data_IF_541767987753
#
_entry.id   IF_541767987753
#
_cell.length_a   1.000
_cell.length_b   1.000
_cell.length_c   1.000
_cell.angle_alpha   90.00
_cell.angle_beta   90.00
_cell.angle_gamma   90.00
#
_symmetry.space_group_name_H-M   'P 1'
#
loop_
_entity.id
_entity.type
_entity.pdbx_description
1 polymer ?
#
# COMPACT_ATOMS: atom_id res chain seq x y z
N UNK A 1 -16.07 17.93 -14.05
CA UNK A 1 -14.41 17.98 -13.93
C UNK A 1 -14.36 16.65 -13.06
N UNK A 2 -13.60 14.94 -13.54
CA UNK A 2 -13.14 14.44 -12.94
C UNK A 2 -12.67 13.88 -11.84
N UNK A 3 -13.52 13.98 -10.72
CA UNK A 3 -12.70 14.25 -9.69
C UNK A 3 -11.81 13.09 -8.95
N UNK A 4 -10.40 13.60 -8.96
CA UNK A 4 -9.08 12.45 -8.31
C UNK A 4 -8.74 13.13 -6.69
N UNK A 5 -8.23 12.38 -6.54
CA UNK A 5 -7.18 12.83 -5.36
C UNK A 5 -7.94 12.69 -3.87
N UNK A 6 -9.08 11.53 -3.69
CA UNK A 6 -9.73 11.18 -2.30
C UNK A 6 -8.69 10.22 -2.18
N UNK A 7 -7.34 10.15 -2.09
CA UNK A 7 -6.62 8.85 -1.76
C UNK A 7 -6.59 8.75 -0.24
N UNK A 8 -6.60 9.42 0.63
CA UNK A 8 -6.63 9.86 2.28
C UNK A 8 -7.88 8.87 2.69
N UNK A 9 -8.99 8.65 1.93
CA UNK A 9 -9.74 7.91 1.60
C UNK A 9 -9.92 6.07 1.20
N UNK A 10 -8.84 5.87 1.13
CA UNK A 10 -8.35 4.53 0.53
C UNK A 10 -7.88 3.57 1.92
N UNK A 11 -8.81 2.74 1.94
CA UNK A 11 -7.78 2.06 3.04
C UNK A 11 -6.75 1.41 2.73
N UNK A 12 -6.03 1.03 2.05
CA UNK A 12 -5.38 0.92 1.10
C UNK A 12 -4.12 2.34 1.48
N UNK A 13 -3.81 3.22 1.35
CA UNK A 13 -3.42 4.08 1.36
C UNK A 13 -3.40 4.62 2.91
N UNK A 14 -4.40 4.51 3.77
CA UNK A 14 -4.43 4.68 5.29
C UNK A 14 -3.37 3.26 6.15
N UNK A 15 -3.55 2.11 5.60
CA UNK A 15 -2.99 1.05 6.15
C UNK A 15 -1.46 0.99 5.56
N UNK A 16 -0.77 1.58 4.68
CA UNK A 16 0.05 1.76 3.91
C UNK A 16 1.23 3.01 4.42
N UNK A 17 -0.10 4.24 5.18
CA UNK A 17 0.22 5.16 5.84
C UNK A 17 0.75 4.61 6.99
N UNK A 18 0.13 3.36 7.81
CA UNK A 18 0.50 2.82 8.88
C UNK A 18 1.91 2.14 9.29
N UNK A 19 2.13 1.33 7.81
CA UNK A 19 2.98 0.31 7.29
C UNK A 19 4.35 1.34 7.37
N UNK A 20 4.19 2.83 6.95
CA UNK A 20 5.29 3.68 6.74
C UNK A 20 5.83 3.90 8.10
N UNK A 21 4.80 4.75 8.74
CA UNK A 21 5.44 4.91 9.88
C UNK A 21 5.38 4.05 10.92
N UNK A 22 5.23 3.16 11.47
CA UNK A 22 6.05 2.00 11.99
C UNK A 22 7.09 1.50 11.72
N UNK A 23 7.33 1.55 10.53
CA UNK A 23 8.66 1.00 9.91
C UNK A 23 9.92 1.80 10.15
N UNK A 24 9.51 3.64 10.20
CA UNK A 24 10.52 4.34 10.68
C UNK A 24 10.86 4.23 11.71
N UNK A 25 9.93 3.58 13.06
CA UNK A 25 10.28 3.09 14.19
C UNK A 25 10.83 1.91 14.37
N UNK A 26 10.95 1.19 13.71
CA UNK A 26 11.12 -0.19 13.96
C UNK A 26 12.47 0.07 13.38
N UNK A 27 13.07 0.85 12.03
CA UNK A 27 14.20 1.09 11.91
C UNK A 27 15.23 2.03 12.84
N UNK A 28 14.42 3.02 13.32
CA UNK A 28 15.07 3.28 14.44
C UNK A 28 15.32 2.75 15.33
N UNK A 29 14.70 1.71 16.26
CA UNK A 29 15.09 0.60 17.38
C UNK A 29 15.68 -0.57 17.11
N UNK A 30 15.80 -0.81 16.07
CA UNK A 30 16.28 -2.49 15.96
C UNK A 30 17.62 -2.35 14.56
N UNK A 31 17.96 -1.12 13.94
CA UNK A 31 18.70 -1.17 12.90
C UNK A 31 19.52 -0.11 13.34
N UNK A 32 20.87 -0.56 12.58
CA UNK A 32 22.01 0.88 12.90
C UNK A 32 21.44 1.84 11.64
N UNK A 33 21.26 2.81 12.13
CA UNK A 33 21.30 4.04 11.61
C UNK A 33 22.02 4.22 10.06
N UNK A 34 22.73 3.87 10.02
CA UNK A 34 24.28 4.11 9.29
C UNK A 34 23.94 2.98 8.29
N UNK A 35 23.01 1.95 8.30
CA UNK A 35 22.71 0.39 7.84
C UNK A 35 21.95 0.76 6.44
N UNK A 36 22.31 0.26 5.34
CA UNK A 36 22.49 0.52 4.32
C UNK A 36 20.62 -0.21 4.19
N UNK A 37 20.36 -1.16 4.91
CA UNK A 37 19.34 -1.91 5.22
C UNK A 37 18.03 -1.35 5.97
N UNK A 38 18.39 0.19 6.92
CA UNK A 38 17.51 1.15 7.37
C UNK A 38 17.19 2.19 6.18
N UNK A 39 17.72 2.51 5.23
CA UNK A 39 17.37 3.41 4.50
C UNK A 39 16.58 2.67 3.18
N UNK A 40 16.98 1.34 2.89
CA UNK A 40 15.95 0.80 1.72
C UNK A 40 14.60 0.19 2.29
N UNK A 41 14.49 -0.16 3.51
CA UNK A 41 13.13 -0.21 4.23
C UNK A 41 12.32 0.67 4.63
N UNK A 42 13.22 1.81 4.96
CA UNK A 42 12.14 3.19 5.08
C UNK A 42 11.64 3.52 3.94
N UNK A 43 12.63 3.26 2.57
CA UNK A 43 12.17 3.71 1.40
C UNK A 43 11.38 3.12 0.55
N UNK A 44 11.07 1.66 0.91
CA UNK A 44 10.40 0.49 0.05
C UNK A 44 8.89 1.18 0.87
N UNK A 45 8.78 1.37 2.04
CA UNK A 45 7.21 2.00 2.87
C UNK A 45 7.27 3.07 2.68
N UNK A 46 8.04 3.68 2.34
CA UNK A 46 7.55 5.16 2.04
C UNK A 46 7.08 5.52 0.04
N UNK A 47 7.61 4.75 -0.58
CA UNK A 47 7.55 4.17 -1.74
C UNK A 47 6.22 4.03 -2.23
N UNK A 48 5.62 2.65 -1.49
CA UNK A 48 4.46 2.00 -1.04
C UNK A 48 3.51 3.65 -1.18
N UNK A 49 3.55 3.75 -0.33
CA UNK A 49 2.95 5.05 0.26
C UNK A 49 2.51 5.71 -1.12
N UNK A 50 3.45 6.61 -1.29
CA UNK A 50 3.31 7.64 -2.35
C UNK A 50 2.62 7.18 -3.93
N UNK A 51 3.36 6.02 -4.11
CA UNK A 51 2.62 5.45 -5.43
C UNK A 51 0.96 5.48 -5.34
N UNK A 52 0.33 4.81 -4.62
CA UNK A 52 -1.32 5.05 -3.81
C UNK A 52 -1.64 6.58 -4.06
N UNK A 53 -0.67 7.51 -3.26
CA UNK A 53 -1.33 8.91 -3.85
C UNK A 53 -1.15 9.28 -5.09
N UNK A 54 0.08 9.45 -5.66
CA UNK A 54 0.46 9.56 -6.88
C UNK A 54 -0.39 8.91 -8.19
N UNK A 55 -1.06 7.52 -8.02
CA UNK A 55 -1.80 7.03 -8.84
C UNK A 55 -3.02 7.40 -8.81
N UNK A 56 -3.80 7.79 -7.58
CA UNK A 56 -4.92 8.13 -7.38
C UNK A 56 -5.79 9.77 -7.72
N UNK A 57 -3.86 10.37 -7.61
CA UNK A 57 -4.31 12.01 -8.16
C UNK A 57 -4.20 11.55 -9.70
N UNK A 58 -3.38 11.00 -10.46
CA UNK A 58 -3.14 10.76 -11.58
C UNK A 58 -4.34 10.04 -12.54
N UNK A 59 -5.73 9.31 -11.27
CA UNK A 59 -6.90 8.12 -12.04
C UNK A 59 -7.61 9.19 -12.85
N UNK A 60 -7.83 11.16 -12.30
CA UNK A 60 -8.47 11.68 -13.49
C UNK A 60 -7.88 11.81 -14.99
N UNK A 61 -6.61 11.86 -15.29
CA UNK A 61 -6.62 12.06 -16.60
C UNK A 61 -6.00 10.50 -17.49
N UNK A 62 -5.60 10.01 -16.02
CA UNK A 62 -4.81 8.77 -16.75
C UNK A 62 -4.92 7.25 -15.67
N UNK A 63 -5.85 6.68 -16.27
CA UNK A 63 -6.45 5.57 -15.53
C UNK A 63 -4.82 4.12 -15.63
N UNK A 64 -4.27 3.87 -16.82
CA UNK A 64 -2.79 3.26 -17.14
C UNK A 64 -2.14 4.06 -16.02
N UNK A 65 -1.90 4.88 -15.50
CA UNK A 65 -1.22 5.65 -15.14
C UNK A 65 -1.30 5.25 -13.05
N UNK A 66 -2.81 5.56 -12.83
CA UNK A 66 -3.13 4.83 -11.87
C UNK A 66 -2.49 3.92 -11.55
N UNK A 67 -2.96 2.40 -12.60
CA UNK A 67 -2.84 1.32 -12.80
C UNK A 67 -1.48 0.84 -12.46
N UNK A 68 -0.76 1.38 -13.12
CA UNK A 68 0.93 1.42 -13.24
C UNK A 68 1.35 1.74 -11.54
N UNK A 69 1.42 2.91 -11.23
CA UNK A 69 1.38 3.47 -9.62
C UNK A 69 1.24 2.48 -8.45
N UNK A 70 -0.22 2.11 -8.84
CA UNK A 70 -1.05 1.24 -7.68
C UNK A 70 -0.11 0.08 -7.68
N UNK A 71 0.61 -0.50 -9.15
CA UNK A 71 1.55 -1.69 -9.37
C UNK A 71 2.82 -1.57 -8.21
N UNK A 72 3.25 -0.66 -8.87
CA UNK A 72 4.63 0.23 -8.04
C UNK A 72 4.41 0.35 -6.58
N UNK A 73 2.98 0.56 -5.69
CA UNK A 73 2.85 0.60 -4.67
C UNK A 73 2.98 -0.68 -3.95
N UNK A 74 2.26 -1.62 -5.15
CA UNK A 74 2.29 -3.33 -4.55
C UNK A 74 3.84 -3.90 -4.08
N UNK A 75 4.30 -3.71 -5.22
CA UNK A 75 6.11 -4.12 -5.61
C UNK A 75 6.68 -3.91 -4.44
N UNK A 76 6.74 -2.64 -3.86
CA UNK A 76 7.49 -1.94 -3.03
C UNK A 76 6.98 -2.49 -1.53
N UNK A 77 6.30 -2.80 -1.16
CA UNK A 77 5.36 -3.42 0.03
C UNK A 77 6.35 -5.14 -0.30
N UNK A 78 6.43 -6.06 -1.13
CA UNK A 78 6.46 -7.04 -1.23
C UNK A 78 7.98 -7.17 -0.60
N UNK A 79 9.06 -6.16 -1.71
CA UNK A 79 10.07 -5.49 -1.05
C UNK A 79 10.67 -5.73 0.09
N UNK A 80 9.38 -4.55 1.03
CA UNK A 80 9.48 -4.51 2.47
C UNK A 80 9.04 -5.88 3.46
N UNK A 81 8.40 -6.62 2.74
CA UNK A 81 8.31 -7.94 3.10
C UNK A 81 9.52 -8.42 3.30
N UNK A 82 10.07 -9.15 2.33
CA UNK A 82 11.14 -9.60 2.39
C UNK A 82 12.26 -9.54 2.87
N UNK A 83 12.27 -7.95 3.26
CA UNK A 83 13.20 -7.64 4.25
C UNK A 83 13.16 -7.52 6.12
N UNK A 84 12.06 -7.65 6.28
CA UNK A 84 11.50 -8.03 7.61
C UNK A 84 11.67 -9.92 7.64
N UNK A 85 11.09 -10.32 6.52
CA UNK A 85 11.29 -11.98 6.30
C UNK A 85 12.85 -12.37 6.85
N UNK A 86 13.63 -11.72 6.79
CA UNK A 86 15.36 -12.17 6.17
C UNK A 86 15.87 -11.09 8.06
N UNK A 87 15.02 -9.83 8.02
CA UNK A 87 15.44 -9.45 9.62
C UNK A 87 15.29 -10.89 10.88
N UNK A 88 14.52 -11.05 10.77
CA UNK A 88 13.75 -12.45 11.56
C UNK A 88 14.92 -13.39 11.44
N UNK A 89 14.96 -13.91 10.38
CA UNK A 89 15.79 -15.32 9.65
C UNK A 89 17.05 -15.27 9.96
N UNK A 90 17.72 -13.62 9.60
CA UNK A 90 18.77 -13.07 10.25
C UNK A 90 19.39 -12.90 11.20
N UNK A 91 18.23 -12.80 12.38
CA UNK A 91 18.72 -12.90 14.02
C UNK A 91 18.10 -14.28 14.76
N UNK A 92 17.71 -15.30 13.89
CA UNK A 92 17.00 -16.45 14.39
C UNK A 92 16.28 -16.45 15.63
N UNK A 93 15.30 -15.04 15.06
CA UNK A 93 13.73 -14.79 15.40
C UNK A 93 12.63 -15.63 14.83
N UNK A 94 11.80 -15.65 15.52
CA UNK A 94 10.89 -16.69 15.13
C UNK A 94 9.68 -16.19 14.32
N UNK A 95 9.75 -16.37 13.14
CA UNK A 95 8.41 -15.66 12.15
C UNK A 95 7.26 -16.80 12.41
N UNK A 96 5.97 -15.52 13.09
CA UNK A 96 4.64 -16.37 13.03
C UNK A 96 3.82 -17.27 11.96
N UNK A 97 3.29 -17.99 12.70
CA UNK A 97 2.45 -18.42 11.17
C UNK A 97 0.93 -17.70 11.55
N UNK A 98 0.39 -18.16 10.58
CA UNK A 98 -0.94 -17.24 10.54
C UNK A 98 -1.98 -17.93 11.64
N UNK A 99 -1.45 -18.98 12.60
CA UNK A 99 -2.10 -19.46 13.47
C UNK A 99 -2.22 -19.43 14.33
N UNK A 100 -0.89 -18.30 14.89
CA UNK A 100 -0.14 -17.32 15.96
C UNK A 100 -1.09 -16.84 16.84
N UNK A 101 -1.25 -16.95 18.00
CA UNK A 101 -2.32 -15.80 18.83
C UNK A 101 -2.20 -15.08 18.85
N UNK A 102 -0.97 -14.53 18.75
CA UNK A 102 -0.69 -12.67 18.57
C UNK A 102 -0.75 -12.15 16.83
N UNK A 103 -0.21 -13.53 15.75
CA UNK A 103 -0.84 -12.75 14.61
C UNK A 103 -2.13 -12.37 14.29
N UNK A 104 -2.98 -13.28 14.68
CA UNK A 104 -4.17 -13.11 15.09
C UNK A 104 -4.81 -12.06 15.59
N UNK A 105 -4.41 -11.87 16.64
CA UNK A 105 -5.15 -10.05 17.29
C UNK A 105 -4.37 -9.17 16.96
N UNK A 106 -3.41 -8.96 15.44
CA UNK A 106 -2.86 -8.14 15.41
C UNK A 106 -4.05 -7.56 13.40
N UNK A 107 -3.98 -9.06 13.06
CA UNK A 107 -4.82 -9.49 12.23
C UNK A 107 -6.27 -8.96 12.49
N UNK A 108 -6.55 -8.75 13.81
CA UNK A 108 -8.07 -8.37 13.89
C UNK A 108 -8.41 -6.85 14.18
N UNK A 109 -7.00 -6.43 14.76
CA UNK A 109 -6.87 -4.77 14.62
C UNK A 109 -7.72 -4.04 13.59
N UNK A 110 -7.37 -4.75 12.12
CA UNK A 110 -7.95 -3.63 11.14
C UNK A 110 -8.89 -3.27 11.04
N UNK A 111 -10.21 -4.36 11.73
CA UNK A 111 -11.36 -3.74 11.48
C UNK A 111 -11.77 -2.97 12.54
N UNK A 112 -11.04 -2.55 13.84
CA UNK A 112 -11.32 -1.70 15.11
C UNK A 112 -11.13 -0.25 14.92
N UNK A 113 -10.53 0.27 13.43
CA UNK A 113 -10.25 1.65 13.49
C UNK A 113 -8.37 1.52 13.81
N UNK A 114 -7.76 0.99 12.63
CA UNK A 114 -6.32 0.83 13.29
C UNK A 114 -5.60 2.18 13.25
N UNK A 115 -5.17 2.12 13.77
CA UNK A 115 -3.90 3.55 14.14
C UNK A 115 -3.09 2.90 14.59
N UNK A 116 -1.45 4.20 15.07
CA UNK A 116 -0.26 3.76 15.62
C UNK A 116 -0.48 3.08 16.84
N UNK A 117 -1.09 3.56 17.56
CA UNK A 117 -1.44 3.04 19.00
C UNK A 117 -1.73 2.06 18.91
N UNK A 118 -2.65 1.52 18.29
CA UNK A 118 -2.97 0.02 18.45
C UNK A 118 -2.04 -0.82 18.32
N UNK A 119 -0.94 -0.72 17.57
CA UNK A 119 0.05 -0.98 17.04
C UNK A 119 1.69 -0.71 18.29
N UNK A 120 1.25 -0.05 18.57
CA UNK A 120 2.42 0.49 19.17
C UNK A 120 3.40 -0.11 20.48
N UNK A 121 2.34 -1.30 20.70
CA UNK A 121 2.30 -2.39 22.31
C UNK A 121 3.05 -3.36 21.77
N UNK A 122 2.93 -3.69 20.07
CA UNK A 122 3.87 -4.58 19.58
C UNK A 122 5.31 -3.91 18.99
N UNK A 123 5.77 -2.80 19.29
CA UNK A 123 6.96 -2.60 19.22
C UNK A 123 7.91 -2.61 20.74
N UNK A 124 7.40 -3.42 21.15
CA UNK A 124 8.65 -3.75 22.28
C UNK A 124 9.66 -4.52 21.82
N UNK A 125 9.76 -5.36 20.89
CA UNK A 125 10.52 -6.17 20.98
C UNK A 125 10.97 -6.70 19.24
N UNK A 126 12.16 -7.01 18.98
CA UNK A 126 12.58 -7.10 17.47
C UNK A 126 11.78 -7.97 17.39
N UNK A 127 11.40 -9.09 17.60
CA UNK A 127 10.23 -10.33 16.55
C UNK A 127 8.86 -9.95 16.43
N UNK A 128 8.55 -9.44 17.96
CA UNK A 128 7.37 -8.69 17.67
C UNK A 128 6.41 -7.74 16.82
N UNK A 129 7.59 -6.89 16.75
CA UNK A 129 7.40 -5.62 15.54
C UNK A 129 7.81 -5.99 14.17
N UNK A 130 8.72 -7.06 14.05
CA UNK A 130 8.69 -7.56 12.60
C UNK A 130 7.84 -8.36 12.22
N UNK A 131 7.09 -9.23 12.88
CA UNK A 131 6.04 -9.90 13.04
C UNK A 131 4.65 -9.37 12.67
N UNK A 132 4.56 -8.32 13.53
CA UNK A 132 3.36 -6.94 13.35
C UNK A 132 3.53 -6.79 12.15
N UNK A 133 4.74 -6.09 11.46
CA UNK A 133 4.67 -5.39 10.14
C UNK A 133 4.39 -6.22 9.35
N UNK A 134 4.73 -7.53 9.03
CA UNK A 134 4.63 -8.49 8.19
C UNK A 134 2.97 -8.76 8.51
N UNK A 135 2.28 -8.75 9.79
CA UNK A 135 0.94 -9.11 9.23
C UNK A 135 0.23 -7.52 8.82
N UNK A 136 0.35 -6.51 8.49
CA UNK A 136 -0.07 -4.95 8.13
C UNK A 136 -0.16 -5.04 6.89
N UNK A 137 1.99 -5.72 6.26
CA UNK A 137 1.71 -5.81 5.07
C UNK A 137 0.94 -6.62 4.12
N UNK A 138 0.87 -8.11 4.74
CA UNK A 138 0.26 -8.69 4.40
C UNK A 138 -1.18 -8.13 4.17
N UNK A 139 -2.17 -7.49 5.05
CA UNK A 139 -2.84 -7.11 4.49
C UNK A 139 -3.01 -5.71 3.85
N UNK A 140 -2.54 -5.02 3.84
CA UNK A 140 -2.26 -3.62 2.84
C UNK A 140 -1.89 -4.47 1.89
N UNK A 141 -0.99 -5.62 0.88
CA UNK A 141 -1.29 -5.81 -0.05
C UNK A 141 -2.40 -6.56 -0.80
N UNK A 142 -3.24 -7.38 0.31
CA UNK A 142 -4.12 -7.86 -0.18
C UNK A 142 -5.59 -6.94 -0.42
N UNK A 143 -5.99 -5.42 0.34
CA UNK A 143 -6.28 -4.61 -0.41
C UNK A 143 -5.83 -3.77 -1.84
N UNK A 144 -4.59 -3.27 -1.52
CA UNK A 144 -4.12 -3.28 -2.99
C UNK A 144 -4.18 -4.25 -3.99
N UNK A 145 -4.02 -5.81 -3.97
CA UNK A 145 -4.73 -6.63 -4.95
C UNK A 145 -6.22 -6.44 -5.48
N UNK A 146 -6.77 -6.31 -4.37
CA UNK A 146 -8.30 -5.55 -4.65
C UNK A 146 -8.50 -4.81 -5.65
N UNK A 147 -7.73 -3.54 -5.36
CA UNK A 147 -7.92 -2.07 -6.04
C UNK A 147 -7.45 -2.64 -7.07
N UNK A 148 -6.09 -3.21 -7.37
CA UNK A 148 -5.89 -3.56 -9.07
C UNK A 148 -6.56 -4.15 -9.98
N UNK A 149 -7.47 -5.00 -9.10
CA UNK A 149 -8.18 -6.05 -9.39
C UNK A 149 -9.25 -5.09 -10.22
N UNK A 150 -10.00 -4.13 -9.44
CA UNK A 150 -10.93 -3.51 -9.90
C UNK A 150 -10.53 -2.43 -10.91
N UNK A 151 -9.37 -1.41 -10.78
CA UNK A 151 -8.79 -1.09 -11.80
C UNK A 151 -8.80 -1.69 -13.28
N UNK A 152 -7.99 -2.77 -13.17
CA UNK A 152 -7.89 -3.44 -14.10
C UNK A 152 -9.62 -3.70 -15.14
N UNK A 153 -10.35 -4.32 -14.23
CA UNK A 153 -12.09 -4.59 -14.91
C UNK A 153 -12.25 -2.93 -15.42
N UNK A 154 -12.48 -1.99 -14.87
CA UNK A 154 -12.70 -0.43 -15.13
C UNK A 154 -12.06 -0.43 -16.05
N UNK A 155 -11.03 -0.58 -16.57
CA UNK A 155 -10.20 -0.40 -17.66
C UNK A 155 -10.42 -1.01 -18.82
N UNK A 156 -10.54 -2.23 -18.75
CA UNK A 156 -11.09 -3.19 -19.92
C UNK A 156 -12.99 -2.64 -19.97
N UNK A 157 -13.62 -2.14 -19.29
CA UNK A 157 -14.90 -1.88 -19.71
C UNK A 157 -15.25 -0.39 -19.98
N UNK A 158 -14.65 0.12 -19.54
CA UNK A 158 -14.56 1.28 -20.05
C UNK A 158 -13.63 2.48 -20.78
N UNK A 159 -12.73 1.36 -20.91
CA UNK A 159 -11.73 2.25 -21.79
C UNK A 159 -11.03 3.31 -21.31
N UNK A 160 -9.94 3.78 -22.05
CA UNK A 160 -8.89 4.78 -21.55
C UNK A 160 -9.40 6.10 -21.33
N UNK A 161 -8.94 7.28 -20.63
CA UNK A 161 -9.51 8.26 -20.78
C UNK A 161 -9.59 8.91 -22.33
N UNK A 162 -8.60 9.02 -22.81
CA UNK A 162 -8.43 9.27 -24.22
C UNK A 162 -9.30 9.25 -25.12
N UNK A 163 -9.88 7.71 -24.86
CA UNK A 163 -10.67 6.60 -25.84
C UNK A 163 -12.50 7.30 -25.48
N UNK A 164 -12.60 7.43 -24.13
CA UNK A 164 -13.38 8.49 -23.55
C UNK A 164 -13.41 9.88 -24.01
N UNK A 165 -12.68 10.58 -24.17
CA UNK A 165 -12.36 11.92 -24.64
C UNK A 165 -12.93 12.26 -25.93
N UNK A 166 -12.84 11.12 -26.58
CA UNK A 166 -12.76 11.27 -28.04
C UNK A 166 -14.34 10.88 -28.30
N UNK A 167 -14.78 9.94 -27.74
CA UNK A 167 -16.46 9.41 -27.55
C UNK A 167 -16.80 10.51 -27.38
N UNK A 168 -17.09 11.60 -26.24
CA UNK A 168 -17.50 12.71 -25.98
C UNK A 168 -16.95 13.87 -26.75
N UNK A 169 -16.17 14.09 -27.42
CA UNK A 169 -15.83 15.10 -28.62
C UNK A 169 -16.75 14.67 -29.65
N UNK A 170 -16.79 13.10 -30.36
CA UNK A 170 -17.40 12.82 -31.54
C UNK A 170 -19.10 13.40 -30.90
N UNK A 171 -19.62 13.17 -29.98
CA UNK A 171 -21.22 12.92 -29.09
C UNK A 171 -21.79 14.69 -29.57
N UNK A 172 -20.52 15.45 -28.92
CA UNK A 172 -20.71 17.34 -28.69
C UNK A 172 -20.59 17.46 -30.27
N UNK A 173 -19.86 16.96 -31.44
CA UNK A 173 -19.94 17.45 -32.81
C UNK A 173 -21.03 16.70 -33.41
N UNK A 174 -21.73 15.86 -32.88
CA UNK A 174 -22.55 15.34 -33.77
C UNK A 174 -23.89 16.30 -33.18
N UNK A 175 -24.29 16.87 -31.56
CA UNK A 175 -24.81 17.62 -31.27
C UNK A 175 -25.03 18.84 -31.39
N UNK A 176 -24.58 19.63 -32.15
CA UNK A 176 -24.23 20.78 -32.92
C UNK A 176 -24.33 20.51 -34.23
N UNK A 177 -24.82 19.64 -35.11
CA UNK A 177 -25.15 19.32 -36.16
C UNK A 177 -26.63 19.56 -36.21
N UNK A 178 -27.45 19.57 -35.15
CA UNK A 178 -28.82 19.50 -35.37
C UNK A 178 -29.20 20.68 -35.04
#
# INVERSE_FOLDING_TARGET
>A
MFTSGGYRDLKSFQMSTLVYDLTVEFCKKFLDFRSRTNDQMVQAARSGRQNIAEGSRAAGTSKNTELKLTNVARASLEELLLDYEDFLRQRNLKLWTKDFSQAKAIRNLCYQNPSYQSYEPYLNSPESAANMLICLIHQTNYLLDRQLAKLSTDFVQQGGFNERLHQKRSEYRRGNFN
#
